data_IF_242903337331
#
_entry.id   IF_242903337331
#
_cell.length_a   1.000
_cell.length_b   1.000
_cell.length_c   1.000
_cell.angle_alpha   90.00
_cell.angle_beta   90.00
_cell.angle_gamma   90.00
#
_symmetry.space_group_name_H-M   'P 1'
#
loop_
_entity.id
_entity.type
_entity.pdbx_description
1 polymer ?
#
# COMPACT_ATOMS: atom_id res chain seq x y z
N UNK A 1 21.81 31.85 -10.63
CA UNK A 1 20.24 31.75 -10.51
C UNK A 1 19.93 32.74 -9.26
N UNK A 2 19.36 33.65 -10.23
CA UNK A 2 18.40 34.38 -9.73
C UNK A 2 16.99 34.08 -8.69
N UNK A 3 18.15 34.17 -6.81
CA UNK A 3 16.64 33.76 -5.66
C UNK A 3 15.71 34.57 -6.36
N UNK A 4 14.11 34.05 -7.02
CA UNK A 4 13.07 34.73 -6.89
C UNK A 4 12.48 34.07 -5.19
N UNK A 5 12.85 35.25 -4.44
CA UNK A 5 12.26 35.24 -3.01
C UNK A 5 10.68 35.56 -3.63
N UNK A 6 10.04 34.45 -3.74
CA UNK A 6 8.67 34.59 -3.64
C UNK A 6 7.89 34.20 -2.08
N UNK A 7 8.12 35.27 -1.50
CA UNK A 7 7.39 34.51 0.17
C UNK A 7 6.15 33.95 -0.34
N UNK A 8 6.42 32.95 0.44
CA UNK A 8 5.74 31.58 0.45
C UNK A 8 4.21 32.09 1.03
N UNK A 9 2.94 32.47 0.48
CA UNK A 9 1.86 33.25 1.43
C UNK A 9 1.43 31.52 1.61
N UNK A 10 1.01 31.34 3.18
CA UNK A 10 0.56 30.12 3.74
C UNK A 10 -1.13 30.76 3.46
N UNK A 11 -1.23 29.45 2.37
CA UNK A 11 -2.42 29.80 1.80
C UNK A 11 -3.67 29.32 3.24
N UNK A 12 -4.85 29.86 3.33
CA UNK A 12 -5.43 29.75 4.97
C UNK A 12 -6.67 28.61 3.89
N UNK A 13 -6.49 27.49 4.55
CA UNK A 13 -7.51 26.15 4.20
C UNK A 13 -9.23 26.60 4.70
N UNK A 14 -10.22 26.85 3.83
CA UNK A 14 -11.01 27.05 4.10
C UNK A 14 -12.32 25.87 4.41
N UNK A 15 -12.71 26.50 5.42
CA UNK A 15 -14.00 24.87 5.39
C UNK A 15 -14.62 24.57 4.99
N UNK A 16 -15.08 24.93 3.61
CA UNK A 16 -15.39 24.30 2.66
C UNK A 16 -14.45 23.25 1.94
N UNK A 17 -13.35 23.49 1.80
CA UNK A 17 -12.10 22.98 1.53
C UNK A 17 -12.19 21.29 2.55
N UNK A 18 -12.50 21.80 3.44
CA UNK A 18 -12.12 20.81 4.77
C UNK A 18 -13.68 19.67 4.26
N UNK A 19 -14.53 20.10 4.31
CA UNK A 19 -15.64 19.30 3.75
C UNK A 19 -16.10 18.77 2.81
N UNK A 20 -15.43 19.39 1.46
CA UNK A 20 -14.94 18.46 0.25
C UNK A 20 -13.94 17.40 0.54
N UNK A 21 -13.06 17.77 0.96
CA UNK A 21 -11.99 16.16 1.46
C UNK A 21 -12.43 15.60 2.16
N UNK A 22 -13.55 15.17 2.98
CA UNK A 22 -13.44 14.90 3.93
C UNK A 22 -15.08 14.41 3.32
N UNK A 23 -15.98 14.35 2.22
CA UNK A 23 -16.97 13.88 1.63
C UNK A 23 -15.78 13.15 0.57
N UNK A 24 -15.32 13.25 -0.15
CA UNK A 24 -14.42 12.72 -1.18
C UNK A 24 -13.66 11.45 -0.39
N UNK A 25 -12.99 11.93 0.37
CA UNK A 25 -12.53 10.69 1.49
C UNK A 25 -13.59 9.47 1.60
N UNK A 26 -14.82 9.87 2.44
CA UNK A 26 -15.80 8.75 2.29
C UNK A 26 -15.98 8.31 1.02
N UNK A 27 -16.29 8.95 0.05
CA UNK A 27 -16.49 8.07 -1.27
C UNK A 27 -15.46 7.34 -1.43
N UNK A 28 -14.11 7.83 -1.90
CA UNK A 28 -13.24 7.09 -2.40
C UNK A 28 -12.97 5.74 -1.45
N UNK A 29 -12.82 6.39 0.07
CA UNK A 29 -12.67 4.82 0.87
C UNK A 29 -13.83 3.35 0.72
N UNK A 30 -15.24 4.19 0.23
CA UNK A 30 -16.46 3.17 -0.07
C UNK A 30 -15.72 2.94 -1.53
N UNK A 31 -15.72 3.19 -2.22
CA UNK A 31 -15.24 2.68 -3.84
C UNK A 31 -13.73 1.78 -3.89
N UNK A 32 -12.71 1.76 -2.98
CA UNK A 32 -11.46 1.25 -2.76
C UNK A 32 -11.43 0.33 -2.00
N UNK A 33 -12.46 0.15 -0.82
CA UNK A 33 -13.20 -1.28 -0.56
C UNK A 33 -13.79 -1.89 -1.11
N UNK A 34 -14.61 -1.38 -1.93
CA UNK A 34 -15.38 -2.06 -2.45
C UNK A 34 -14.91 -2.85 -4.04
N UNK A 35 -14.15 -2.16 -4.40
CA UNK A 35 -13.40 -2.44 -5.96
C UNK A 35 -12.27 -3.50 -5.14
N UNK A 36 -11.83 -3.60 -3.74
CA UNK A 36 -10.70 -4.56 -3.36
C UNK A 36 -11.54 -5.93 -3.09
N UNK A 37 -12.82 -6.05 -2.74
CA UNK A 37 -13.94 -6.75 -2.13
C UNK A 37 -13.83 -7.51 -3.20
N UNK A 38 -14.34 -7.32 -4.82
CA UNK A 38 -14.25 -7.54 -5.93
C UNK A 38 -13.27 -8.93 -6.81
N UNK A 39 -12.21 -8.16 -6.05
CA UNK A 39 -10.69 -8.81 -6.80
C UNK A 39 -10.56 -10.30 -6.05
N UNK A 40 -10.47 -11.09 -6.87
CA UNK A 40 -9.81 -12.70 -6.76
C UNK A 40 -8.66 -12.30 -5.40
N UNK A 41 -8.55 -13.54 -4.37
CA UNK A 41 -7.08 -13.37 -3.54
C UNK A 41 -6.16 -13.18 -4.25
N UNK A 42 -5.63 -13.53 -4.84
CA UNK A 42 -4.43 -13.60 -5.64
C UNK A 42 -4.37 -12.33 -6.52
N UNK A 43 -4.94 -11.39 -6.91
CA UNK A 43 -5.43 -10.49 -7.40
C UNK A 43 -5.30 -9.38 -6.06
N UNK A 44 -5.70 -9.43 -5.24
CA UNK A 44 -6.03 -8.67 -4.06
C UNK A 44 -4.64 -8.60 -4.02
N UNK A 45 -3.61 -9.06 -3.99
CA UNK A 45 -1.94 -8.42 -3.88
C UNK A 45 -1.33 -7.46 -5.14
N UNK A 46 -1.82 -7.58 -6.35
CA UNK A 46 -1.07 -6.98 -7.21
C UNK A 46 -1.99 -5.85 -8.02
N UNK A 47 -3.32 -5.87 -7.57
CA UNK A 47 -3.92 -4.90 -8.44
C UNK A 47 -4.95 -4.39 -7.65
N UNK A 48 -4.38 -4.01 -6.28
CA UNK A 48 -4.93 -2.72 -5.55
C UNK A 48 -4.39 -1.02 -5.71
N UNK A 49 -5.77 -1.22 -6.63
CA UNK A 49 -5.45 0.36 -7.07
C UNK A 49 -4.73 1.62 -6.30
N UNK A 50 -4.90 1.41 -4.55
CA UNK A 50 -4.77 2.22 -3.45
C UNK A 50 -3.55 2.11 -3.32
N UNK A 51 -2.63 0.64 -3.96
CA UNK A 51 -1.10 0.46 -3.18
C UNK A 51 -1.00 -0.18 -4.95
N UNK A 52 -0.30 0.73 -5.44
CA UNK A 52 0.51 0.39 -6.78
C UNK A 52 1.53 -0.09 -6.52
N UNK A 53 2.43 0.14 -5.91
CA UNK A 53 3.56 -0.47 -5.17
C UNK A 53 3.43 -1.06 -3.64
N UNK A 54 2.81 -2.38 -3.50
CA UNK A 54 2.31 -2.38 -2.15
C UNK A 54 4.51 -3.16 -1.91
N UNK A 55 4.66 -2.43 -0.85
CA UNK A 55 6.05 -2.72 -0.49
C UNK A 55 6.29 -2.08 1.03
N UNK A 56 6.31 -3.51 1.89
CA UNK A 56 6.70 -2.67 3.09
C UNK A 56 7.36 -1.67 3.14
N UNK A 57 7.30 -0.59 4.26
CA UNK A 57 7.68 0.61 4.49
C UNK A 57 7.83 1.97 3.39
N UNK A 58 7.37 1.10 2.13
CA UNK A 58 7.12 2.23 0.78
C UNK A 58 6.52 1.63 0.11
N UNK A 59 5.10 2.17 0.33
CA UNK A 59 3.87 1.92 0.07
C UNK A 59 3.59 3.22 -1.50
N UNK A 60 4.23 2.83 -2.62
CA UNK A 60 3.80 3.63 -3.32
C UNK A 60 1.54 3.44 -3.79
N UNK A 61 1.17 4.75 -3.29
CA UNK A 61 -0.57 4.63 -3.07
C UNK A 61 -0.54 5.36 -4.54
N UNK A 62 -1.90 4.55 -5.07
CA UNK A 62 -1.34 4.74 -6.39
C UNK A 62 -3.17 5.53 -6.98
N UNK A 63 -4.32 6.12 -5.85
CA UNK A 63 -5.36 6.56 -5.62
C UNK A 63 -4.97 7.94 -6.82
N UNK A 64 -3.73 8.70 -6.32
CA UNK A 64 -3.61 10.16 -6.24
C UNK A 64 -3.48 10.03 -8.24
N UNK A 65 -2.71 8.48 -8.80
CA UNK A 65 -2.53 8.42 -9.90
C UNK A 65 -4.14 8.07 -11.05
N UNK A 66 -4.77 7.54 -10.67
CA UNK A 66 -6.27 7.18 -10.81
C UNK A 66 -7.06 8.54 -10.51
N UNK A 67 -7.05 9.54 -9.87
CA UNK A 67 -7.59 10.45 -9.65
C UNK A 67 -7.07 11.04 -10.63
N UNK A 68 -6.04 11.37 -11.38
CA UNK A 68 -5.26 12.45 -11.85
C UNK A 68 -5.80 11.67 -13.79
N UNK A 69 -5.78 10.78 -13.72
CA UNK A 69 -6.37 10.50 -14.91
C UNK A 69 -8.25 10.08 -15.20
N UNK A 70 -8.64 10.58 -14.46
CA UNK A 70 -9.89 10.70 -13.91
C UNK A 70 -10.30 12.45 -14.99
N UNK A 71 -9.84 12.65 -13.68
CA UNK A 71 -9.37 14.25 -13.73
C UNK A 71 -8.69 14.75 -15.66
N UNK A 72 -8.26 14.00 -16.14
CA UNK A 72 -7.66 13.99 -17.40
C UNK A 72 -8.24 13.79 -18.42
N UNK A 73 -9.66 12.92 -18.04
CA UNK A 73 -10.67 12.23 -19.15
C UNK A 73 -11.88 13.50 -19.00
N UNK A 74 -11.93 14.18 -17.67
CA UNK A 74 -13.24 14.72 -17.25
C UNK A 74 -13.11 16.73 -17.67
N UNK A 75 -11.30 16.63 -18.15
CA UNK A 75 -10.97 18.18 -18.19
C UNK A 75 -11.63 18.74 -19.81
N UNK A 76 -11.42 17.47 -20.70
CA UNK A 76 -12.48 17.60 -21.88
C UNK A 76 -13.81 18.41 -21.90
N UNK A 77 -14.56 18.13 -20.42
CA UNK A 77 -16.00 18.64 -20.45
C UNK A 77 -15.26 20.57 -19.80
N UNK A 78 -15.55 21.23 -20.72
CA UNK A 78 -15.19 22.91 -20.42
C UNK A 78 -16.05 23.33 -19.10
N UNK A 79 -17.08 22.78 -18.63
CA UNK A 79 -17.46 23.25 -17.20
C UNK A 79 -16.86 22.81 -16.00
N UNK A 80 -16.32 22.21 -16.20
CA UNK A 80 -15.47 21.10 -15.17
C UNK A 80 -13.93 21.90 -14.90
N UNK A 81 -12.96 22.54 -16.05
CA UNK A 81 -12.16 22.97 -16.07
C UNK A 81 -11.55 24.25 -15.46
N UNK A 82 -12.73 25.24 -14.70
CA UNK A 82 -12.49 26.37 -13.90
C UNK A 82 -11.88 25.60 -12.17
N UNK A 83 -12.38 24.66 -11.99
CA UNK A 83 -12.21 23.80 -10.92
C UNK A 83 -10.89 22.80 -10.60
N UNK A 84 -10.01 23.07 -12.13
CA UNK A 84 -8.75 22.36 -12.06
C UNK A 84 -7.75 23.31 -11.54
N UNK A 85 -8.07 23.93 -10.59
CA UNK A 85 -6.85 24.51 -10.03
C UNK A 85 -5.74 23.48 -9.91
N UNK A 86 -4.49 24.58 -9.78
CA UNK A 86 -3.22 23.52 -8.98
C UNK A 86 -3.56 23.40 -7.39
N UNK A 87 -4.05 24.23 -6.82
CA UNK A 87 -4.43 24.01 -5.41
C UNK A 87 -5.44 22.91 -5.27
N UNK A 88 -6.44 22.77 -5.90
CA UNK A 88 -7.22 21.70 -5.88
C UNK A 88 -6.92 20.66 -6.47
N UNK A 89 -6.23 20.38 -7.30
CA UNK A 89 -5.57 19.17 -7.34
C UNK A 89 -4.54 18.60 -6.50
N UNK A 90 -3.86 19.86 -5.63
CA UNK A 90 -2.97 19.65 -4.79
C UNK A 90 -3.50 19.03 -3.65
N UNK A 91 -4.70 19.25 -3.14
CA UNK A 91 -5.92 18.40 -2.71
C UNK A 91 -6.71 17.95 -2.38
N UNK A 92 -6.36 17.45 -3.58
CA UNK A 92 -7.53 16.28 -4.03
C UNK A 92 -6.28 14.81 -3.98
N UNK A 93 -4.67 15.38 -4.37
CA UNK A 93 -3.62 14.23 -4.37
C UNK A 93 -3.68 13.98 -3.15
N UNK A 94 -3.58 15.20 -1.95
CA UNK A 94 -3.27 14.48 -0.76
C UNK A 94 -4.22 13.94 -0.28
N UNK A 95 -5.86 14.43 -0.29
CA UNK A 95 -6.84 13.36 -0.27
C UNK A 95 -6.82 11.67 -0.40
N UNK A 96 -6.57 11.98 -1.75
CA UNK A 96 -6.25 10.54 -2.64
C UNK A 96 -4.86 9.45 -1.93
N UNK A 97 -4.09 10.24 -1.47
CA UNK A 97 -2.92 9.42 -0.93
C UNK A 97 -2.59 8.76 0.55
N UNK A 98 -4.10 10.01 0.95
CA UNK A 98 -4.16 9.38 2.60
C UNK A 98 -5.04 8.48 2.60
N UNK A 99 -6.42 8.78 1.72
CA UNK A 99 -7.09 7.58 1.59
C UNK A 99 -6.96 6.08 1.18
N UNK A 100 -5.86 6.50 -0.18
CA UNK A 100 -5.62 5.36 -0.66
C UNK A 100 -4.49 4.63 0.91
N UNK A 101 -4.06 5.26 1.47
CA UNK A 101 -2.94 4.89 2.32
C UNK A 101 -3.71 3.80 3.87
N UNK A 102 -5.05 4.88 4.14
CA UNK A 102 -5.58 3.95 5.17
C UNK A 102 -6.65 3.32 4.68
N UNK A 103 -7.06 3.22 3.34
CA UNK A 103 -7.88 1.82 2.78
C UNK A 103 -6.93 0.58 3.05
N UNK A 104 -5.53 0.85 2.22
CA UNK A 104 -4.67 -0.30 2.21
C UNK A 104 -5.28 -1.22 3.46
N UNK A 105 -4.81 -0.66 5.08
CA UNK A 105 -4.94 -1.34 5.92
C UNK A 105 -6.43 -1.28 6.48
N UNK A 106 -7.49 -1.45 5.77
CA UNK A 106 -8.99 -1.74 6.28
C UNK A 106 -9.38 -3.14 5.44
N UNK A 107 -8.43 -3.68 4.85
CA UNK A 107 -9.34 -5.21 4.18
C UNK A 107 -8.59 -6.20 5.05
N UNK A 108 -9.95 -7.14 5.73
CA UNK A 108 -9.42 -8.38 6.50
C UNK A 108 -8.63 -9.32 6.16
N UNK A 109 -7.14 -9.44 5.20
CA UNK A 109 -6.46 -9.80 4.48
C UNK A 109 -5.22 -9.23 5.37
N UNK A 110 -5.25 -7.68 5.81
CA UNK A 110 -3.86 -7.26 5.76
C UNK A 110 -3.12 -7.01 7.29
N UNK A 111 -2.24 -7.07 7.49
CA UNK A 111 -1.61 -6.62 8.34
C UNK A 111 -2.19 -6.36 9.52
N UNK A 112 -2.41 -5.03 9.89
CA UNK A 112 -3.87 -4.61 10.88
C UNK A 112 -4.83 -4.76 11.05
N UNK A 113 -5.81 -5.57 9.85
CA UNK A 113 -7.20 -5.75 10.78
C UNK A 113 -6.64 -7.45 11.18
N UNK A 114 -4.89 -8.01 10.56
CA UNK A 114 -5.26 -9.24 10.98
C UNK A 114 -5.08 -9.50 12.48
N UNK A 115 -4.01 -8.53 12.99
CA UNK A 115 -4.08 -8.31 14.42
C UNK A 115 -5.10 -8.81 15.21
N UNK A 116 -6.61 -8.02 14.85
CA UNK A 116 -7.87 -7.97 15.73
C UNK A 116 -8.29 -9.44 15.11
N UNK A 117 -8.18 -10.30 14.18
CA UNK A 117 -8.64 -11.37 13.79
C UNK A 117 -7.86 -12.39 14.14
N UNK A 118 -6.75 -11.92 14.87
CA UNK A 118 -5.75 -12.89 14.60
C UNK A 118 -5.80 -14.60 15.61
N UNK A 119 -6.52 -14.16 16.73
CA UNK A 119 -7.34 -15.16 17.54
C UNK A 119 -8.36 -16.39 17.28
N UNK A 120 -8.63 -16.65 15.97
CA UNK A 120 -9.24 -17.59 14.84
C UNK A 120 -7.74 -18.65 14.54
N UNK A 121 -6.91 -17.78 14.36
CA UNK A 121 -5.36 -18.71 13.96
C UNK A 121 -4.07 -19.03 15.29
N UNK A 122 -4.66 -18.40 16.80
CA UNK A 122 -3.84 -18.62 17.57
C UNK A 122 -3.93 -19.61 18.64
N UNK A 123 -3.33 -20.35 19.13
CA UNK A 123 -3.55 -21.04 20.22
C UNK A 123 -3.98 -20.52 22.01
N UNK A 124 -5.14 -20.75 22.01
CA UNK A 124 -5.67 -20.30 23.30
C UNK A 124 -4.38 -19.89 24.48
N UNK A 125 -3.29 -20.82 24.53
CA UNK A 125 -2.19 -20.43 25.22
C UNK A 125 -1.49 -19.14 25.13
N UNK A 126 -1.81 -18.92 23.44
CA UNK A 126 -0.99 -17.10 23.40
C UNK A 126 -2.30 -16.43 23.89
N UNK A 127 -3.89 -16.27 23.40
CA UNK A 127 -4.43 -15.85 23.15
C UNK A 127 -5.06 -15.13 24.68
N UNK A 128 -4.77 -16.05 25.96
CA UNK A 128 -4.95 -15.28 27.49
C UNK A 128 -3.86 -13.99 27.74
N UNK A 129 -3.41 -13.81 27.01
CA UNK A 129 -2.42 -12.85 27.25
C UNK A 129 -2.57 -11.87 26.72
N UNK A 130 -3.13 -11.82 25.64
CA UNK A 130 -3.71 -10.55 24.74
C UNK A 130 -4.95 -10.29 25.10
N UNK A 131 -5.25 -8.80 25.40
CA UNK A 131 -6.66 -7.85 25.66
C UNK A 131 -7.34 -8.20 24.72
N UNK A 132 -8.80 -8.21 25.57
CA UNK A 132 -10.06 -8.12 23.97
C UNK A 132 -9.87 -6.98 23.08
N UNK A 133 -9.56 -6.15 23.67
CA UNK A 133 -9.96 -4.26 23.16
C UNK A 133 -8.42 -4.66 21.65
N UNK A 134 -7.41 -5.59 21.96
CA UNK A 134 -6.59 -5.54 20.98
C UNK A 134 -7.04 -6.43 20.11
N UNK A 135 -7.14 -7.95 20.58
CA UNK A 135 -7.62 -9.18 19.76
C UNK A 135 -8.94 -9.49 19.89
N UNK A 136 -9.89 -9.62 19.31
CA UNK A 136 -10.96 -9.54 19.20
C UNK A 136 -11.32 -10.91 19.57
N UNK A 137 -12.66 -11.49 20.82
CA UNK A 137 -12.70 -13.11 20.98
C UNK A 137 -13.49 -13.58 19.58
N UNK A 138 -13.15 -14.79 19.79
CA UNK A 138 -12.60 -16.27 19.00
C UNK A 138 -14.08 -15.98 17.98
N UNK A 139 -15.37 -15.93 18.87
CA UNK A 139 -16.76 -15.54 18.17
C UNK A 139 -17.28 -14.90 17.54
N UNK A 140 -16.52 -13.25 17.58
CA UNK A 140 -16.58 -12.27 17.00
C UNK A 140 -15.69 -12.11 16.35
N UNK A 141 -14.66 -12.24 15.99
CA UNK A 141 -13.79 -12.68 15.18
C UNK A 141 -14.35 -13.51 13.80
N UNK A 142 -14.76 -15.11 14.13
CA UNK A 142 -15.33 -15.70 13.27
C UNK A 142 -16.67 -15.41 12.42
N UNK A 143 -17.18 -14.71 13.47
CA UNK A 143 -18.83 -13.79 12.71
C UNK A 143 -18.36 -12.56 11.99
N UNK A 144 -17.21 -11.56 11.83
CA UNK A 144 -16.71 -10.96 11.70
C UNK A 144 -16.09 -11.36 9.99
N UNK A 145 -15.65 -12.65 9.79
CA UNK A 145 -15.37 -13.12 9.36
C UNK A 145 -16.12 -13.99 8.29
N UNK A 146 -17.39 -14.18 8.92
CA UNK A 146 -18.50 -15.12 8.10
C UNK A 146 -19.23 -13.92 7.04
N UNK A 147 -19.68 -12.85 7.71
CA UNK A 147 -20.22 -11.65 7.76
C UNK A 147 -21.58 -12.09 8.68
N UNK A 148 -22.21 -10.81 8.80
CA UNK A 148 -23.52 -11.16 9.97
C UNK A 148 -24.71 -10.61 9.26
N UNK A 149 -24.62 -9.85 8.12
CA UNK A 149 -25.84 -9.81 7.00
C UNK A 149 -26.92 -8.44 7.77
N UNK A 150 -26.42 -8.53 9.13
CA UNK A 150 -27.15 -6.96 9.64
C UNK A 150 -26.15 -6.34 10.59
N UNK A 151 -26.05 -5.43 11.02
CA UNK A 151 -25.01 -4.61 11.81
C UNK A 151 -25.63 -4.58 13.27
N UNK A 152 -27.24 -4.96 13.41
CA UNK A 152 -27.75 -4.64 14.85
C UNK A 152 -27.33 -6.02 15.36
N UNK A 153 -26.57 -7.34 14.87
CA UNK A 153 -26.30 -8.56 15.33
C UNK A 153 -24.92 -8.07 15.88
N UNK A 154 -23.79 -7.04 15.24
CA UNK A 154 -22.68 -7.49 15.83
C UNK A 154 -22.49 -6.62 17.54
N UNK A 155 -22.09 -6.73 18.43
CA UNK A 155 -21.23 -6.29 19.52
C UNK A 155 -20.88 -5.13 20.06
N UNK A 156 -21.28 -4.53 19.71
CA UNK A 156 -20.47 -2.87 18.90
C UNK A 156 -20.27 -2.92 20.62
N UNK A 157 -20.64 -2.98 21.95
CA UNK A 157 -19.83 -3.40 23.22
C UNK A 157 -18.68 -3.83 23.34
N UNK A 158 -18.20 -4.87 22.26
CA UNK A 158 -17.17 -5.27 22.34
C UNK A 158 -15.99 -4.61 21.17
N UNK A 159 -16.52 -4.31 20.05
CA UNK A 159 -15.85 -4.07 18.89
C UNK A 159 -15.69 -2.25 19.10
N UNK A 160 -16.89 -1.41 19.76
CA UNK A 160 -15.74 -0.18 19.97
C UNK A 160 -14.91 0.20 20.82
N UNK A 161 -14.38 -0.65 21.83
CA UNK A 161 -13.12 -0.20 22.60
C UNK A 161 -12.07 -0.45 21.29
N UNK A 162 -12.40 -1.79 21.06
CA UNK A 162 -11.37 -2.37 19.61
C UNK A 162 -11.23 -0.96 18.65
N UNK A 163 -12.11 -0.60 18.10
CA UNK A 163 -12.02 0.41 16.89
C UNK A 163 -11.48 1.78 17.40
N UNK A 164 -11.59 2.01 19.06
CA UNK A 164 -11.11 3.13 19.43
C UNK A 164 -9.84 2.84 19.58
N UNK A 165 -9.11 1.88 20.64
CA UNK A 165 -8.17 1.67 20.12
C UNK A 165 -7.08 1.52 19.51
N UNK A 166 -7.55 0.97 18.09
CA UNK A 166 -6.78 1.24 16.96
C UNK A 166 -6.42 2.64 15.80
N UNK A 167 -7.97 3.49 16.29
CA UNK A 167 -8.01 4.99 16.22
C UNK A 167 -6.62 5.70 16.47
N UNK A 168 -6.73 5.31 18.20
CA UNK A 168 -5.54 6.26 19.07
C UNK A 168 -4.13 5.29 18.85
N UNK A 169 -4.32 3.95 18.56
CA UNK A 169 -2.84 3.70 18.02
C UNK A 169 -2.37 4.78 16.40
N UNK A 170 -3.61 4.21 15.50
CA UNK A 170 -2.80 4.86 14.09
C UNK A 170 -2.48 6.40 14.39
N UNK A 171 -3.42 7.84 15.27
CA UNK A 171 -3.02 8.61 15.87
C UNK A 171 -1.89 8.75 16.42
N UNK A 172 -1.59 8.04 17.47
CA UNK A 172 0.23 8.45 18.20
C UNK A 172 1.01 7.98 17.07
N UNK A 173 1.00 6.58 16.35
CA UNK A 173 1.83 6.53 15.25
C UNK A 173 2.03 7.58 14.42
N UNK A 174 0.70 8.56 14.06
CA UNK A 174 1.07 9.33 12.67
C UNK A 174 1.61 10.63 13.47
N UNK A 175 1.52 10.88 15.10
CA UNK A 175 2.04 11.86 15.71
C UNK A 175 3.58 11.97 15.33
N UNK A 176 3.73 10.80 15.75
CA UNK A 176 5.47 10.48 15.93
C UNK A 176 5.93 10.75 14.52
N UNK A 177 5.47 9.73 13.47
CA UNK A 177 5.82 9.86 11.69
C UNK A 177 6.20 11.65 11.74
N UNK A 178 5.05 12.12 12.35
CA UNK A 178 4.73 14.05 12.14
C UNK A 178 5.84 14.02 12.46
N UNK A 179 6.15 14.18 13.59
CA UNK A 179 7.25 14.57 14.65
C UNK A 179 8.69 14.54 14.28
N UNK A 180 9.05 12.87 13.67
CA UNK A 180 10.11 12.57 12.98
C UNK A 180 10.56 13.42 11.84
N UNK A 181 9.45 13.40 10.77
CA UNK A 181 9.51 14.17 9.98
C UNK A 181 9.48 15.18 10.03
N UNK A 182 9.54 16.12 10.60
CA UNK A 182 9.63 17.27 11.09
C UNK A 182 11.11 17.82 11.82
N UNK A 183 11.00 17.17 12.38
CA UNK A 183 12.93 16.86 13.25
C UNK A 183 13.96 16.87 11.67
N UNK A 184 13.37 15.69 10.53
CA UNK A 184 14.27 15.46 9.62
C UNK A 184 14.23 16.59 8.50
N UNK A 185 13.02 17.48 8.93
CA UNK A 185 12.63 18.25 7.68
C UNK A 185 13.33 18.94 7.12
N UNK A 186 14.42 20.24 7.67
CA UNK A 186 15.06 20.74 7.92
C UNK A 186 16.41 20.14 6.86
N UNK A 187 17.02 19.24 7.55
CA UNK A 187 17.93 18.38 6.84
C UNK A 187 17.97 17.78 5.43
N UNK A 188 16.84 17.34 5.92
CA UNK A 188 16.35 16.45 4.14
C UNK A 188 16.15 17.56 2.89
N UNK A 189 15.50 18.39 3.44
CA UNK A 189 14.73 19.29 2.68
C UNK A 189 16.07 20.88 2.18
N UNK A 190 16.28 21.22 3.22
CA UNK A 190 16.47 21.96 2.67
C UNK A 190 18.47 22.42 2.70
N UNK A 191 18.87 20.69 4.14
CA UNK A 191 20.20 20.70 3.47
C UNK A 191 20.89 19.74 2.48
N UNK A 192 20.32 18.98 2.66
CA UNK A 192 20.69 17.62 1.47
C UNK A 192 19.74 17.73 0.33
N UNK A 193 18.71 18.41 0.27
CA UNK A 193 17.91 18.16 -0.93
C UNK A 193 17.53 17.10 -1.53
N UNK A 194 17.19 16.27 -0.09
CA UNK A 194 17.05 14.66 -1.12
C UNK A 194 15.93 15.19 -1.87
N UNK A 195 15.68 14.17 -3.15
CA UNK A 195 14.63 14.37 -3.85
C UNK A 195 13.69 13.19 -3.52
N UNK A 196 12.62 13.63 -3.04
CA UNK A 196 11.33 13.00 -2.90
C UNK A 196 10.50 12.12 -4.18
N UNK A 197 11.13 11.04 -4.30
CA UNK A 197 10.80 10.29 -6.13
C UNK A 197 9.20 10.37 -6.10
N UNK A 198 8.56 9.40 -5.04
CA UNK A 198 7.27 10.22 -4.92
C UNK A 198 6.61 11.31 -5.05
N UNK A 199 6.97 12.32 -4.55
CA UNK A 199 6.43 13.54 -4.80
C UNK A 199 7.16 13.94 -6.42
N UNK A 200 8.02 13.99 -6.79
CA UNK A 200 8.60 14.18 -7.75
C UNK A 200 7.75 13.87 -9.15
N UNK A 201 6.98 12.39 -9.40
CA UNK A 201 6.23 11.80 -10.28
C UNK A 201 5.07 12.50 -10.04
N UNK A 202 4.26 12.57 -8.51
CA UNK A 202 3.14 13.36 -8.84
C UNK A 202 3.26 14.40 -9.21
N UNK A 203 3.89 15.51 -9.13
CA UNK A 203 4.05 16.72 -9.24
C UNK A 203 4.48 16.83 -11.01
N UNK A 204 5.09 15.78 -11.46
CA UNK A 204 5.05 15.44 -12.69
C UNK A 204 3.66 15.46 -13.23
N UNK A 205 3.00 14.52 -13.04
CA UNK A 205 1.78 14.24 -13.77
C UNK A 205 1.09 15.56 -13.45
N UNK A 206 1.06 16.27 -12.42
CA UNK A 206 0.32 17.67 -12.21
C UNK A 206 0.55 18.63 -12.63
N UNK A 207 2.06 18.90 -13.39
CA UNK A 207 2.52 19.82 -14.25
C UNK A 207 1.60 19.66 -15.45
N UNK A 208 1.62 18.11 -16.18
CA UNK A 208 1.16 18.04 -17.48
C UNK A 208 -0.12 17.73 -17.34
N UNK A 209 -1.02 17.46 -16.52
CA UNK A 209 -2.21 18.06 -16.63
C UNK A 209 -2.54 19.27 -16.53
N UNK A 210 -2.01 19.75 -15.80
CA UNK A 210 -2.65 21.98 -15.77
C UNK A 210 -2.18 22.50 -17.14
N UNK A 211 -0.96 21.67 -17.75
CA UNK A 211 -0.92 21.96 -18.93
C UNK A 211 -1.71 21.89 -20.53
N UNK A 212 -2.60 20.80 -19.75
CA UNK A 212 -3.15 20.34 -21.19
C UNK A 212 -4.59 21.50 -21.41
N UNK A 213 -4.28 21.81 -22.78
CA UNK A 213 -5.00 22.92 -23.54
C UNK A 213 -3.80 24.08 -24.11
N UNK A 214 -2.54 24.07 -23.15
CA UNK A 214 -1.24 24.52 -23.35
C UNK A 214 -0.89 24.34 -24.50
N UNK A 215 0.12 25.28 -25.28
CA UNK A 215 0.66 24.98 -26.68
C UNK A 215 2.31 24.26 -26.34
N UNK A 216 2.33 25.19 -24.63
CA UNK A 216 3.93 24.76 -24.26
C UNK A 216 4.08 23.44 -23.09
N UNK A 217 3.07 22.37 -23.79
CA UNK A 217 3.11 20.96 -22.63
C UNK A 217 4.66 20.56 -22.68
N UNK A 218 5.21 20.54 -21.58
CA UNK A 218 7.24 20.27 -21.63
C UNK A 218 7.32 18.89 -21.54
N UNK A 219 6.10 17.95 -21.55
CA UNK A 219 6.65 16.64 -22.04
C UNK A 219 5.72 15.88 -22.34
N UNK A 220 4.52 16.18 -23.27
CA UNK A 220 3.30 15.30 -23.98
C UNK A 220 4.05 14.39 -24.10
N UNK A 221 4.80 13.81 -24.97
CA UNK A 221 5.43 12.96 -25.89
C UNK A 221 5.73 11.69 -24.55
N UNK A 222 7.32 12.08 -23.97
CA UNK A 222 7.34 11.61 -22.90
C UNK A 222 6.40 10.36 -21.22
N UNK A 223 5.77 11.66 -21.35
CA UNK A 223 4.56 11.35 -20.36
C UNK A 223 3.35 10.51 -20.71
N UNK A 224 3.12 10.56 -22.00
CA UNK A 224 2.25 9.31 -23.24
C UNK A 224 3.13 7.99 -23.29
N UNK A 225 4.02 8.03 -23.32
CA UNK A 225 4.74 7.15 -23.59
C UNK A 225 5.08 6.04 -22.10
N UNK A 226 5.60 7.05 -21.30
CA UNK A 226 5.99 6.51 -20.12
C UNK A 226 4.64 5.41 -19.79
N UNK A 227 3.22 6.08 -19.74
CA UNK A 227 2.19 6.01 -19.44
C UNK A 227 1.95 4.44 -20.06
N UNK A 228 1.91 4.53 -21.61
CA UNK A 228 1.57 3.32 -22.12
C UNK A 228 2.56 2.35 -21.73
N UNK A 229 4.24 2.12 -21.65
CA UNK A 229 4.85 1.39 -21.36
C UNK A 229 4.36 0.78 -19.83
N UNK A 230 3.89 1.54 -18.92
CA UNK A 230 3.20 1.34 -17.78
C UNK A 230 2.22 0.66 -17.79
N UNK A 231 1.34 0.55 -18.47
CA UNK A 231 0.14 -0.20 -18.86
C UNK A 231 0.74 -1.46 -19.79
N UNK A 232 0.98 -1.48 -20.89
CA UNK A 232 2.09 -2.42 -21.41
C UNK A 232 3.13 -3.47 -20.67
N UNK A 233 3.61 -3.17 -19.59
CA UNK A 233 4.06 -3.90 -18.36
C UNK A 233 3.33 -4.06 -17.38
N UNK A 234 1.94 -3.29 -17.03
CA UNK A 234 1.06 -4.01 -16.00
C UNK A 234 0.11 -5.52 -16.58
N UNK A 235 -0.23 -5.17 -17.97
CA UNK A 235 -0.69 -6.09 -18.25
C UNK A 235 -0.64 -7.60 -18.28
N UNK A 236 0.73 -8.12 -18.76
CA UNK A 236 1.08 -9.02 -18.29
C UNK A 236 1.45 -9.79 -16.71
N UNK A 237 1.00 -8.92 -15.67
CA UNK A 237 1.12 -9.76 -14.00
C UNK A 237 -0.18 -9.28 -14.45
N UNK A 238 -1.52 -8.37 -14.54
CA UNK A 238 -2.23 -8.61 -14.66
C UNK A 238 -3.10 -9.64 -14.96
N UNK A 239 -3.00 -10.24 -15.87
CA UNK A 239 -3.50 -11.72 -17.25
C UNK A 239 -3.06 -12.48 -16.27
N UNK A 240 -1.83 -12.75 -15.79
CA UNK A 240 -1.24 -13.96 -14.79
C UNK A 240 -1.80 -14.14 -13.71
N UNK A 241 -2.46 -12.88 -13.01
CA UNK A 241 -3.14 -13.17 -12.00
C UNK A 241 -4.45 -13.25 -12.19
N UNK A 242 -5.21 -13.07 -13.15
CA UNK A 242 -7.07 -12.83 -13.23
C UNK A 242 -7.00 -14.15 -14.08
N UNK A 243 -5.77 -14.66 -14.94
CA UNK A 243 -6.78 -15.53 -15.76
C UNK A 243 -5.75 -16.86 -15.56
N UNK A 244 -6.21 -18.28 -14.98
CA UNK A 244 -5.11 -19.18 -15.21
C UNK A 244 -4.29 -19.51 -16.40
N UNK A 245 -4.66 -19.36 -17.93
CA UNK A 245 -4.21 -19.81 -18.77
C UNK A 245 -3.01 -18.50 -19.25
N UNK A 246 -3.22 -17.35 -18.97
CA UNK A 246 -2.50 -16.37 -19.80
C UNK A 246 -1.01 -16.60 -19.23
N UNK A 247 0.18 -16.47 -19.69
CA UNK A 247 1.39 -16.89 -19.72
C UNK A 247 2.01 -16.02 -18.47
N UNK A 248 2.59 -16.82 -17.59
CA UNK A 248 3.28 -16.48 -15.99
C UNK A 248 4.80 -15.75 -16.44
N UNK A 249 4.99 -14.49 -17.31
CA UNK A 249 5.97 -13.59 -17.70
C UNK A 249 6.58 -13.60 -16.46
N UNK A 250 6.33 -12.70 -15.74
CA UNK A 250 7.18 -12.67 -13.97
C UNK A 250 7.28 -13.12 -13.05
N UNK A 251 6.76 -14.74 -13.64
CA UNK A 251 6.71 -15.51 -12.61
C UNK A 251 5.90 -15.25 -11.08
N UNK A 252 4.92 -14.99 -11.33
CA UNK A 252 4.53 -14.52 -10.09
C UNK A 252 3.49 -15.58 -9.24
N UNK A 253 3.39 -16.33 -10.15
CA UNK A 253 2.55 -17.49 -9.24
C UNK A 253 3.51 -18.27 -8.78
N UNK A 254 4.90 -18.18 -9.15
CA UNK A 254 6.07 -19.15 -8.19
C UNK A 254 6.79 -18.38 -7.27
N UNK A 255 7.01 -18.47 -6.38
CA UNK A 255 7.79 -18.41 -5.24
C UNK A 255 7.46 -16.66 -5.09
N UNK A 256 6.60 -16.48 -5.27
CA UNK A 256 5.80 -14.85 -5.08
C UNK A 256 5.17 -15.16 -3.41
N UNK A 257 5.73 -14.02 -2.62
CA UNK A 257 5.21 -13.75 -1.47
C UNK A 257 4.74 -12.49 -1.36
N UNK A 258 3.43 -12.25 -0.58
CA UNK A 258 2.80 -11.25 -0.35
C UNK A 258 2.74 -9.77 -1.06
N UNK A 259 3.34 -8.88 -1.19
CA UNK A 259 2.71 -7.46 -2.64
C UNK A 259 3.63 -8.12 -3.41
N UNK A 260 4.48 -9.04 -4.18
CA UNK A 260 5.11 -9.10 -5.32
C UNK A 260 6.70 -9.17 -4.74
N UNK A 261 7.26 -9.52 -3.87
CA UNK A 261 8.29 -10.05 -3.16
C UNK A 261 8.70 -11.43 -3.63
N UNK A 262 9.84 -11.52 -4.38
CA UNK A 262 10.46 -12.85 -4.90
C UNK A 262 10.51 -13.72 -3.50
N UNK A 263 10.28 -14.44 -2.62
CA UNK A 263 10.61 -15.36 -1.71
C UNK A 263 11.63 -16.10 -1.72
N UNK A 264 13.51 -15.70 -1.98
CA UNK A 264 14.37 -16.59 -1.50
C UNK A 264 15.02 -16.95 -0.32
N UNK A 265 14.02 -18.28 -0.04
CA UNK A 265 14.08 -19.03 1.28
C UNK A 265 14.97 -20.10 0.93
N UNK A 266 16.40 -20.38 0.77
CA UNK A 266 17.03 -21.48 1.05
C UNK A 266 16.81 -22.25 2.30
N UNK A 267 16.57 -23.61 2.50
CA UNK A 267 16.55 -24.44 3.42
C UNK A 267 16.96 -23.87 4.69
N UNK A 268 16.92 -23.24 5.45
CA UNK A 268 17.76 -23.73 7.19
C UNK A 268 18.59 -22.39 7.02
N UNK A 269 18.55 -21.05 6.15
CA UNK A 269 18.99 -19.93 5.84
C UNK A 269 17.65 -19.05 6.56
N UNK A 270 18.48 -18.24 8.00
CA UNK A 270 17.25 -16.94 8.41
C UNK A 270 17.25 -15.88 6.86
N UNK A 271 17.55 -16.20 5.92
CA UNK A 271 17.16 -15.05 4.93
C UNK A 271 16.25 -14.27 4.78
N UNK A 272 16.22 -13.00 4.93
CA UNK A 272 14.61 -12.48 5.07
C UNK A 272 14.40 -11.48 4.16
N UNK A 273 15.43 -11.25 2.92
CA UNK A 273 15.45 -10.27 1.77
C UNK A 273 14.84 -11.25 0.77
N UNK A 274 13.45 -10.14 0.61
CA UNK A 274 13.00 -10.91 -0.95
C UNK A 274 13.41 -9.42 -2.02
N UNK A 275 13.16 -10.59 -3.31
CA UNK A 275 13.30 -9.25 -4.59
C UNK A 275 12.13 -8.61 -5.33
N UNK A 276 11.93 -7.58 -5.43
CA UNK A 276 10.49 -6.75 -5.67
C UNK A 276 10.66 -7.36 -7.23
N UNK A 277 9.38 -8.36 -7.49
CA UNK A 277 9.12 -8.61 -9.07
C UNK A 277 8.51 -7.34 -9.83
N UNK A 278 7.83 -6.25 -9.30
CA UNK A 278 7.39 -5.57 -9.94
C UNK A 278 8.31 -4.60 -10.61
N UNK A 279 7.77 -4.35 -11.84
CA UNK A 279 8.60 -3.50 -12.81
C UNK A 279 9.01 -1.74 -12.75
N UNK A 280 7.44 -1.34 -12.12
CA UNK A 280 7.84 -0.18 -11.65
C UNK A 280 8.47 0.28 -10.15
N UNK A 281 8.90 -0.57 -9.55
CA UNK A 281 9.70 -0.65 -8.53
C UNK A 281 11.28 -0.32 -8.48
N UNK A 282 11.77 -0.99 -10.23
CA UNK A 282 12.52 -0.75 -10.66
C UNK A 282 12.97 0.53 -10.93
N UNK A 283 12.11 1.05 -12.09
CA UNK A 283 12.01 2.05 -12.42
C UNK A 283 11.96 3.47 -11.44
N UNK A 284 11.28 3.20 -10.29
CA UNK A 284 10.91 4.34 -9.21
C UNK A 284 12.52 4.38 -8.65
N UNK A 285 13.36 3.21 -7.93
CA UNK A 285 14.15 3.60 -7.69
C UNK A 285 15.62 4.28 -8.87
N UNK A 286 15.45 4.24 -9.60
CA UNK A 286 16.45 5.06 -11.10
C UNK A 286 16.01 6.62 -10.70
N UNK A 287 15.27 7.21 -10.24
CA UNK A 287 14.97 8.35 -9.48
C UNK A 287 15.41 8.36 -8.10
N UNK A 288 15.97 7.49 -7.41
CA UNK A 288 16.47 8.02 -5.98
C UNK A 288 18.22 7.65 -6.16
N UNK A 289 18.49 8.96 -6.04
CA UNK A 289 19.94 9.14 -5.83
C UNK A 289 21.25 7.99 -5.50
N UNK A 290 22.03 8.20 -6.35
CA UNK A 290 22.99 6.55 -6.07
C UNK A 290 24.18 6.41 -4.72
N UNK A 291 24.13 7.84 -4.06
CA UNK A 291 24.58 7.77 -2.63
C UNK A 291 23.54 6.87 -1.51
N UNK A 292 22.16 7.57 -1.81
CA UNK A 292 21.29 6.86 -0.92
C UNK A 292 21.00 5.65 -1.05
N UNK A 293 20.88 5.12 -2.39
CA UNK A 293 20.75 3.87 -2.85
C UNK A 293 22.04 2.96 -2.10
N UNK A 294 23.18 3.51 -2.44
CA UNK A 294 24.32 2.79 -1.73
C UNK A 294 24.57 2.64 -0.04
N UNK A 295 23.90 3.56 0.70
CA UNK A 295 23.53 3.98 1.67
C UNK A 295 22.50 2.86 1.89
N UNK A 296 21.45 2.85 1.66
CA UNK A 296 20.41 1.85 2.13
C UNK A 296 20.44 0.47 1.63
N UNK A 297 21.86 0.16 0.82
CA UNK A 297 22.12 -1.09 0.23
C UNK A 297 23.12 -1.55 1.27
N UNK A 298 24.20 -0.38 1.87
CA UNK A 298 25.30 -0.99 2.71
C UNK A 298 24.54 -1.06 4.20
N UNK A 299 23.75 -0.43 4.66
CA UNK A 299 22.80 -0.80 5.90
C UNK A 299 21.87 -1.94 5.72
N UNK A 300 21.48 -2.14 5.02
CA UNK A 300 20.64 -3.29 4.43
C UNK A 300 21.25 -4.47 4.17
N UNK A 301 22.76 -4.52 3.72
CA UNK A 301 23.90 -5.92 4.40
C UNK A 301 24.09 -5.73 5.76
N UNK A 302 24.90 -4.97 6.31
CA UNK A 302 25.01 -5.06 7.70
C UNK A 302 24.11 -5.30 8.59
N UNK A 303 22.58 -5.11 8.34
CA UNK A 303 21.72 -5.53 8.94
C UNK A 303 21.46 -6.86 9.18
N UNK A 304 21.70 -7.80 8.09
CA UNK A 304 21.81 -8.83 7.64
C UNK A 304 22.87 -9.56 7.90
N UNK A 305 23.94 -9.08 7.98
CA UNK A 305 25.09 -10.28 8.76
C UNK A 305 24.57 -10.12 10.27
N UNK A 306 24.29 -8.81 11.21
CA UNK A 306 23.86 -8.57 12.17
C UNK A 306 22.76 -10.07 12.40
N UNK A 307 21.59 -9.84 11.59
CA UNK A 307 20.74 -10.70 11.91
C UNK A 307 21.42 -12.38 11.62
N UNK A 308 21.98 -12.59 10.70
CA UNK A 308 22.65 -13.66 10.46
C UNK A 308 23.84 -14.15 11.92
N UNK A 309 24.43 -13.36 12.72
CA UNK A 309 25.24 -13.23 13.52
C UNK A 309 24.59 -13.54 15.05
N UNK A 310 23.36 -13.28 14.85
CA UNK A 310 22.28 -13.47 15.88
C UNK A 310 21.55 -14.82 16.16
N UNK A 311 21.50 -15.11 14.94
CA UNK A 311 20.65 -16.17 14.65
C UNK A 311 21.62 -17.59 14.77
N UNK A 312 22.87 -17.42 13.94
CA UNK A 312 23.56 -18.53 14.41
C UNK A 312 25.08 -18.94 15.57
N UNK A 313 25.50 -17.73 15.27
CA UNK A 313 25.97 -17.24 16.73
C UNK A 313 25.84 -16.94 17.72
N UNK A 314 24.76 -16.98 18.36
CA UNK A 314 23.88 -16.83 19.46
C UNK A 314 22.71 -17.37 20.25
N UNK A 315 22.32 -17.97 19.14
CA UNK A 315 21.17 -18.71 19.00
C UNK A 315 19.81 -17.66 19.36
N UNK A 316 19.93 -16.48 19.33
CA UNK A 316 18.98 -16.11 19.01
C UNK A 316 17.71 -15.99 18.01
N UNK A 317 16.60 -15.75 18.16
CA UNK A 317 15.65 -16.11 16.91
C UNK A 317 15.32 -17.20 16.40
N UNK A 318 15.28 -18.54 17.16
CA UNK A 318 15.23 -19.93 16.63
C UNK A 318 13.82 -20.07 16.55
N UNK A 319 12.82 -19.23 17.13
CA UNK A 319 11.66 -19.45 16.32
C UNK A 319 11.00 -19.18 15.18
N UNK A 320 12.03 -18.54 14.18
CA UNK A 320 12.00 -17.77 13.05
C UNK A 320 12.21 -19.43 12.17
N UNK A 321 13.24 -20.16 12.78
CA UNK A 321 12.87 -22.00 11.61
C UNK A 321 11.86 -22.45 12.10
N UNK A 322 11.33 -22.89 13.15
CA UNK A 322 10.71 -23.83 13.76
C UNK A 322 9.45 -24.21 13.47
N UNK A 323 8.57 -23.15 13.28
CA UNK A 323 6.71 -23.42 12.91
C UNK A 323 6.31 -22.32 12.58
N UNK A 324 7.04 -21.05 13.09
CA UNK A 324 6.21 -19.86 12.39
C UNK A 324 6.81 -19.61 10.90
N UNK A 325 7.64 -19.62 10.45
CA UNK A 325 7.69 -19.27 9.08
C UNK A 325 6.80 -20.53 8.44
N UNK A 326 6.93 -21.44 8.85
CA UNK A 326 5.92 -22.71 7.80
C UNK A 326 4.43 -22.27 7.91
N UNK A 327 3.91 -22.11 9.01
CA UNK A 327 2.59 -22.05 9.57
C UNK A 327 2.10 -20.92 8.67
N UNK A 328 2.83 -19.75 8.90
CA UNK A 328 2.76 -18.80 7.88
C UNK A 328 2.50 -18.91 6.77
N UNK A 329 3.04 -19.74 6.31
CA UNK A 329 3.22 -19.99 4.57
C UNK A 329 2.40 -21.06 4.39
N UNK A 330 1.84 -21.77 5.35
CA UNK A 330 0.72 -22.77 5.04
C UNK A 330 -0.33 -22.27 5.29
N UNK A 331 -0.60 -21.38 6.23
CA UNK A 331 -1.81 -20.29 6.52
C UNK A 331 -2.18 -19.56 4.58
N UNK A 332 -1.04 -19.42 4.10
CA UNK A 332 -1.20 -18.46 2.51
C UNK A 332 -1.35 -19.61 1.79
N UNK A 333 -0.83 -20.84 2.11
CA UNK A 333 -1.69 -22.02 1.01
C UNK A 333 -2.57 -22.61 1.24
N UNK A 334 -2.84 -22.10 2.03
CA UNK A 334 -4.66 -22.80 2.29
C UNK A 334 -5.82 -21.95 1.99
N UNK A 335 -5.48 -20.78 2.24
CA UNK A 335 -6.14 -19.73 1.35
C UNK A 335 -5.97 -19.59 0.00
N UNK A 336 -4.91 -20.50 -0.62
CA UNK A 336 -4.59 -20.54 -2.31
C UNK A 336 -5.13 -21.83 -2.34
N UNK A 337 -5.18 -22.57 -1.57
CA UNK A 337 -5.91 -24.31 -2.05
C UNK A 337 -7.54 -24.58 -1.93
N UNK A 338 -7.91 -23.71 -0.99
CA UNK A 338 -9.55 -23.69 -0.73
C UNK A 338 -9.94 -23.22 -1.77
N UNK A 339 -9.26 -22.15 -2.76
CA UNK A 339 -10.13 -21.47 -3.83
C UNK A 339 -9.86 -22.42 -5.06
N UNK A 340 -8.93 -23.38 -5.12
CA UNK A 340 -8.73 -24.31 -6.17
C UNK A 340 -10.05 -25.37 -5.84
N UNK A 341 -9.97 -26.00 -4.94
CA UNK A 341 -10.64 -26.90 -4.50
C UNK A 341 -11.98 -26.93 -4.49
N UNK A 342 -12.45 -25.58 -4.44
CA UNK A 342 -14.31 -25.33 -4.56
C UNK A 342 -14.30 -24.79 -6.19
N UNK A 343 -13.43 -24.71 -7.09
CA UNK A 343 -13.76 -24.36 -8.29
C UNK A 343 -13.45 -25.76 -9.30
N UNK A 344 -13.40 -26.59 -8.67
CA UNK A 344 -13.13 -28.52 -8.98
C UNK A 344 -14.40 -28.98 -9.01
N UNK A 345 -15.15 -28.95 -7.41
CA UNK A 345 -16.24 -29.66 -6.66
C UNK A 345 -17.62 -28.68 -7.74
N UNK A 346 -17.56 -28.15 -8.63
CA UNK A 346 -19.01 -27.70 -8.97
C UNK A 346 -19.23 -27.85 -10.38
N UNK A 347 -18.35 -28.43 -10.98
CA UNK A 347 -18.03 -28.85 -12.39
C UNK A 347 -18.43 -30.37 -13.31
N UNK A 348 -19.14 -30.82 -12.53
CA UNK A 348 -19.55 -32.62 -12.15
C UNK A 348 -20.70 -32.82 -11.62
N UNK A 349 -21.85 -31.98 -13.08
CA UNK A 349 -23.16 -32.45 -12.67
C UNK A 349 -23.56 -32.53 -14.04
#
# INVERSE_FOLDING_TARGET
>A
MKKSGKEITEEKITGGAFLWITVLSIITAFFWNFFEALLPPLARCTQRVNTLLPTPGTEFVGGPFVAFLVVMALQYFQPLRKYLSRTNLAYLSITMITTSFYTHFATVQTRNTMFLLVRVSVSDTVAKYTPEFFMLPKDVSEMLLRGVGNLGVLPWDILFPAILWRFLLVILFAGVGIGIANVFRREWIDVEKLPFPYVTVVQTCLMNIEGIGRKERKSKTQFLIGMLLGFLLGIPLSGATLFPWFPDLYMWRSNTCGPGSHWIAPPDIPWHLGLAKHPPMHAFMLLVPLHALFSALFYTLVAEIAFFAAYYGFGYYTGVTGAVLYRFTQLRRCIFQQSLLVQHSDFSL
#
